data_IF_981805855901
#
_entry.id   IF_981805855901
#
_cell.length_a   1.000
_cell.length_b   1.000
_cell.length_c   1.000
_cell.angle_alpha   90.00
_cell.angle_beta   90.00
_cell.angle_gamma   90.00
#
_symmetry.space_group_name_H-M   'P 1'
#
loop_
_entity.id
_entity.type
_entity.pdbx_description
1 polymer ?
#
# COMPACT_ATOMS: atom_id res chain seq x y z
N UNK A 1 16.39 15.43 1.77
CA UNK A 1 16.09 15.66 1.96
C UNK A 1 14.87 15.75 1.69
N UNK A 2 14.55 15.59 1.56
CA UNK A 2 13.45 16.12 1.06
C UNK A 2 13.12 15.74 0.82
N UNK A 3 13.01 14.25 0.16
CA UNK A 3 12.06 13.77 -0.61
C UNK A 3 10.94 13.55 0.13
N UNK A 4 10.00 13.95 0.15
CA UNK A 4 9.08 13.00 1.45
C UNK A 4 7.82 12.36 0.06
N UNK A 5 8.39 11.42 -0.15
CA UNK A 5 8.08 10.39 -1.09
C UNK A 5 7.06 9.68 -0.23
N UNK A 6 7.39 9.22 0.60
CA UNK A 6 5.62 8.71 1.64
C UNK A 6 4.68 9.69 1.34
N UNK A 7 4.75 11.26 1.59
CA UNK A 7 4.04 12.29 1.75
C UNK A 7 3.35 12.56 0.09
N UNK A 8 4.18 12.37 -0.91
CA UNK A 8 3.54 12.11 -2.12
C UNK A 8 2.61 10.87 -2.53
N UNK A 9 3.30 10.04 -1.98
CA UNK A 9 2.26 9.02 -2.45
C UNK A 9 1.02 8.51 -1.46
N UNK A 10 0.76 9.20 -0.49
CA UNK A 10 -0.05 9.21 0.60
C UNK A 10 -1.35 10.45 -0.16
N UNK A 11 -0.49 11.88 -0.86
CA UNK A 11 -1.25 12.54 -1.30
C UNK A 11 -2.01 11.89 -2.35
N UNK A 12 -1.49 11.36 -3.36
CA UNK A 12 -1.91 10.61 -4.90
C UNK A 12 -3.22 9.19 -4.19
N UNK A 13 -3.04 8.41 -3.62
CA UNK A 13 -4.03 7.48 -2.68
C UNK A 13 -4.86 8.41 -2.00
N UNK A 14 -4.89 8.92 -1.49
CA UNK A 14 -6.04 9.56 -0.18
C UNK A 14 -7.11 10.05 -1.71
N UNK A 15 -6.50 10.54 -2.81
CA UNK A 15 -7.49 11.15 -4.25
C UNK A 15 -8.07 10.17 -4.36
N UNK A 16 -8.05 8.96 -4.23
CA UNK A 16 -8.26 8.08 -5.03
C UNK A 16 -8.81 7.10 -4.42
N UNK A 17 -8.66 7.08 -2.71
CA UNK A 17 -9.63 6.29 -1.95
C UNK A 17 -10.50 6.83 -1.06
N UNK A 18 -10.26 8.03 -0.56
CA UNK A 18 -10.80 8.61 -0.03
C UNK A 18 -12.06 9.59 -0.35
N UNK A 19 -13.69 9.39 0.08
CA UNK A 19 -14.54 10.47 -0.34
C UNK A 19 -14.32 11.90 -0.42
N UNK A 20 -14.60 12.97 -0.95
CA UNK A 20 -14.37 13.82 -0.68
C UNK A 20 -14.91 14.53 0.52
N UNK A 21 -16.46 13.70 1.52
CA UNK A 21 -16.52 14.51 2.31
C UNK A 21 -16.01 13.42 3.44
N UNK A 22 -14.48 12.98 3.18
CA UNK A 22 -13.82 12.45 4.48
C UNK A 22 -14.13 12.60 6.03
N UNK A 23 -14.55 12.52 7.29
CA UNK A 23 -14.12 13.07 8.37
C UNK A 23 -12.47 13.00 8.67
N UNK A 24 -12.27 13.82 9.77
CA UNK A 24 -10.51 14.23 9.94
C UNK A 24 -10.58 12.45 10.72
N UNK A 25 -11.42 12.14 11.17
CA UNK A 25 -10.80 10.84 11.50
C UNK A 25 -10.97 9.61 10.93
N UNK A 26 -11.27 9.82 9.72
CA UNK A 26 -11.32 9.29 8.60
C UNK A 26 -10.13 8.94 8.48
N UNK A 27 -9.42 10.71 7.80
CA UNK A 27 -8.61 11.10 6.77
C UNK A 27 -7.35 9.95 8.20
N UNK A 28 -6.91 10.51 9.39
CA UNK A 28 -6.04 9.90 9.98
C UNK A 28 -6.26 8.53 10.00
N UNK A 29 -7.27 7.82 10.20
CA UNK A 29 -6.65 6.31 10.20
C UNK A 29 -6.71 5.70 8.96
N UNK A 30 -7.20 6.35 7.47
CA UNK A 30 -6.42 5.77 6.23
C UNK A 30 -5.16 6.04 5.95
N UNK A 31 -4.56 7.05 6.94
CA UNK A 31 -3.31 7.71 6.60
C UNK A 31 -2.37 6.73 7.81
N UNK A 32 -3.05 6.18 8.66
CA UNK A 32 -2.09 5.40 9.75
C UNK A 32 -1.95 3.81 9.18
N UNK A 33 -2.83 3.23 8.43
CA UNK A 33 -3.03 2.59 7.98
C UNK A 33 -2.08 1.85 6.46
N UNK A 34 -2.39 3.30 5.76
CA UNK A 34 -1.12 3.58 4.82
C UNK A 34 0.10 3.46 5.73
N UNK A 35 0.47 4.03 6.09
CA UNK A 35 2.29 3.87 6.87
C UNK A 35 2.35 2.35 7.16
N UNK A 36 1.20 2.01 8.09
CA UNK A 36 1.64 0.95 8.71
C UNK A 36 1.72 -0.43 7.19
N UNK A 37 1.05 -0.07 6.36
CA UNK A 37 1.34 -1.20 4.89
C UNK A 37 2.74 -0.63 4.61
N UNK A 38 3.03 0.97 4.17
CA UNK A 38 4.09 1.22 3.70
C UNK A 38 5.53 0.42 4.46
N UNK A 39 5.25 0.62 6.07
CA UNK A 39 6.34 -0.43 6.87
C UNK A 39 6.51 -1.67 6.67
N UNK A 40 5.65 -1.86 6.75
CA UNK A 40 5.53 -3.95 6.34
C UNK A 40 6.16 -3.93 5.07
N UNK A 41 5.93 -3.38 4.02
CA UNK A 41 6.15 -3.96 2.63
C UNK A 41 8.06 -3.47 2.66
N UNK A 42 8.31 -2.52 3.18
CA UNK A 42 9.89 -1.94 3.66
C UNK A 42 10.65 -2.74 4.19
N UNK A 43 9.91 -3.45 5.03
CA UNK A 43 10.95 -4.32 6.18
C UNK A 43 10.85 -5.41 5.53
N UNK A 44 10.14 -6.45 4.93
CA UNK A 44 9.81 -7.33 4.33
C UNK A 44 11.39 -7.38 3.28
N UNK A 45 11.01 -6.03 2.10
CA UNK A 45 12.23 -5.81 1.43
C UNK A 45 13.71 -5.44 1.94
N UNK A 46 13.62 -4.84 3.24
CA UNK A 46 15.29 -4.68 3.75
C UNK A 46 15.47 -6.48 4.27
N UNK A 47 14.46 -6.93 4.72
CA UNK A 47 14.93 -8.03 4.83
C UNK A 47 15.72 -9.09 4.18
N UNK A 48 15.29 -9.02 2.44
CA UNK A 48 15.77 -9.66 1.12
C UNK A 48 17.30 -8.94 1.07
N UNK A 49 17.35 -7.99 1.03
CA UNK A 49 18.41 -6.79 0.68
C UNK A 49 19.27 -7.67 1.52
N UNK A 50 19.40 -7.34 2.86
CA UNK A 50 20.20 -7.91 3.69
C UNK A 50 20.48 -9.03 3.93
N UNK A 51 20.06 -10.22 3.25
CA UNK A 51 20.58 -11.43 3.23
C UNK A 51 21.29 -11.61 1.78
N UNK A 52 21.41 -10.39 1.10
CA UNK A 52 22.65 -10.74 0.08
C UNK A 52 22.25 -11.55 -1.38
N UNK A 53 21.05 -12.24 -1.00
CA UNK A 53 20.14 -13.06 -2.07
C UNK A 53 19.80 -12.36 -2.92
N UNK A 54 20.41 -12.32 -4.25
CA UNK A 54 19.63 -11.61 -5.45
C UNK A 54 18.72 -12.33 -5.83
N UNK A 55 18.61 -13.67 -5.60
CA UNK A 55 17.33 -14.74 -5.98
C UNK A 55 15.81 -14.19 -5.13
N UNK A 56 16.41 -14.18 -4.17
CA UNK A 56 15.62 -13.64 -2.64
C UNK A 56 14.92 -12.58 -2.57
N UNK A 57 15.70 -11.54 -3.22
CA UNK A 57 15.24 -10.25 -3.37
C UNK A 57 13.66 -10.29 -4.82
N UNK A 58 14.18 -10.71 -5.68
CA UNK A 58 13.51 -11.14 -6.75
C UNK A 58 12.11 -11.74 -6.86
N UNK A 59 12.35 -12.53 -5.86
CA UNK A 59 11.09 -13.60 -5.74
C UNK A 59 10.37 -13.07 -4.80
N UNK A 60 11.05 -11.95 -4.19
CA UNK A 60 10.38 -11.48 -2.78
C UNK A 60 9.52 -9.98 -3.49
N UNK A 61 9.67 -9.86 -4.47
CA UNK A 61 9.64 -8.51 -5.63
C UNK A 61 8.00 -8.74 -6.15
N UNK A 62 8.37 -9.76 -6.81
CA UNK A 62 7.79 -10.81 -7.83
C UNK A 62 6.31 -10.87 -6.86
N UNK A 63 6.75 -11.44 -5.48
CA UNK A 63 5.46 -11.97 -4.93
C UNK A 63 4.67 -11.14 -4.16
N UNK A 64 5.51 -9.93 -3.78
CA UNK A 64 4.41 -8.78 -3.54
C UNK A 64 3.77 -8.34 -4.62
N UNK A 65 4.71 -7.71 -5.66
CA UNK A 65 3.73 -6.97 -7.02
C UNK A 65 2.79 -8.20 -7.26
N UNK A 66 2.19 -9.42 -6.99
CA UNK A 66 1.48 -10.81 -7.73
C UNK A 66 0.31 -9.78 -6.69
N UNK A 67 0.94 -10.00 -5.46
CA UNK A 67 -0.84 -9.90 -3.83
C UNK A 67 -1.11 -8.61 -4.41
N UNK A 68 -0.30 -7.69 -4.46
CA UNK A 68 -0.99 -6.47 -4.94
C UNK A 68 -2.02 -6.24 -5.94
N UNK A 69 -1.45 -6.58 -6.87
CA UNK A 69 -2.14 -6.56 -8.05
C UNK A 69 -3.82 -7.27 -7.88
N UNK A 70 -3.55 -8.43 -7.27
CA UNK A 70 -4.90 -9.62 -6.53
C UNK A 70 -5.72 -8.22 -5.84
N UNK A 71 -5.08 -7.65 -5.06
CA UNK A 71 -6.05 -7.03 -4.11
C UNK A 71 -6.92 -6.18 -4.90
N UNK A 72 -5.92 -5.22 -5.84
CA UNK A 72 -6.45 -4.05 -6.14
C UNK A 72 -7.55 -4.56 -7.57
N UNK A 73 -7.26 -5.97 -8.07
CA UNK A 73 -8.72 -6.47 -8.61
C UNK A 73 -9.81 -6.87 -7.89
N UNK A 74 -9.01 -7.39 -6.79
CA UNK A 74 -10.21 -8.43 -5.77
C UNK A 74 -11.06 -6.96 -5.38
N UNK A 75 -10.70 -5.74 -4.80
CA UNK A 75 -11.46 -4.86 -4.53
C UNK A 75 -11.89 -3.84 -6.04
N UNK A 76 -11.78 -4.10 -7.00
CA UNK A 76 -12.47 -3.69 -7.99
C UNK A 76 -13.80 -4.24 -8.42
N UNK A 77 -13.64 -5.32 -8.37
CA UNK A 77 -14.95 -6.33 -8.40
C UNK A 77 -15.40 -6.47 -7.47
N UNK A 78 -14.93 -6.14 -6.15
CA UNK A 78 -16.28 -6.16 -4.63
C UNK A 78 -17.16 -5.50 -4.70
N UNK A 79 -17.28 -4.61 -5.22
CA UNK A 79 -18.22 -3.31 -5.19
C UNK A 79 -19.63 -4.06 -4.97
N UNK A 80 -20.19 -4.38 -6.00
CA UNK A 80 -21.51 -4.83 -6.00
C UNK A 80 -22.07 -5.39 -5.00
N UNK A 81 -21.35 -6.04 -4.01
CA UNK A 81 -21.76 -6.85 -3.62
C UNK A 81 -22.79 -6.20 -2.65
N UNK A 82 -22.20 -5.36 -1.89
CA UNK A 82 -22.72 -4.49 -0.97
C UNK A 82 -23.93 -4.03 -1.08
N UNK A 83 -24.21 -3.79 -2.31
CA UNK A 83 -25.50 -3.18 -2.27
C UNK A 83 -26.59 -3.87 -1.93
N UNK A 84 -26.66 -4.72 -1.21
CA UNK A 84 -27.21 -5.25 -0.72
C UNK A 84 -27.67 -5.13 0.34
#
# INVERSE_FOLDING_TARGET
>A
MRDATLVKLWSQVSRSFLPRAATSRQIETAQNAFLAGALGVFLHLEHAIESGDEALLATTLKRLRRELNLGVARRRRAPRRQAT
#
